data_IF_952960886069
#
_entry.id   IF_952960886069
#
_cell.length_a   1.000
_cell.length_b   1.000
_cell.length_c   1.000
_cell.angle_alpha   90.00
_cell.angle_beta   90.00
_cell.angle_gamma   90.00
#
_symmetry.space_group_name_H-M   'P 1'
#
loop_
_entity.id
_entity.type
_entity.pdbx_description
1 polymer ?
#
# COMPACT_ATOMS: atom_id res chain seq x y z
N UNK A 1 61.32 -14.71 48.15
CA UNK A 1 59.68 -16.03 47.67
C UNK A 1 58.72 -15.00 47.79
N UNK A 2 58.14 -14.89 46.81
CA UNK A 2 57.50 -16.13 45.92
C UNK A 2 57.38 -15.17 43.92
N UNK A 3 58.03 -15.97 42.98
CA UNK A 3 57.50 -16.78 41.85
C UNK A 3 56.82 -15.59 40.79
N UNK A 4 57.36 -15.01 40.30
CA UNK A 4 56.19 -14.61 39.03
C UNK A 4 55.53 -15.99 38.53
N UNK A 5 54.52 -16.06 37.92
CA UNK A 5 53.56 -17.25 37.29
C UNK A 5 53.17 -17.25 35.77
N UNK A 6 54.13 -16.98 34.85
CA UNK A 6 53.88 -16.82 33.68
C UNK A 6 52.87 -17.78 33.10
N UNK A 7 51.26 -17.07 33.06
CA UNK A 7 50.97 -18.33 32.27
C UNK A 7 50.56 -17.75 30.77
N UNK A 8 50.77 -18.80 30.02
CA UNK A 8 51.44 -19.09 28.19
C UNK A 8 49.60 -19.40 27.85
N UNK A 9 49.06 -19.07 27.52
CA UNK A 9 47.48 -19.23 26.82
C UNK A 9 47.72 -19.30 25.02
N UNK A 10 47.95 -21.00 24.79
CA UNK A 10 48.06 -21.15 24.18
C UNK A 10 46.32 -21.35 23.38
N UNK A 11 46.36 -20.29 22.58
CA UNK A 11 44.42 -20.23 21.88
C UNK A 11 44.99 -21.20 20.92
N UNK A 12 44.29 -22.04 19.95
CA UNK A 12 44.52 -22.52 18.72
C UNK A 12 43.97 -21.78 17.86
N UNK A 13 44.69 -21.39 16.72
CA UNK A 13 44.28 -20.69 15.29
C UNK A 13 43.47 -21.54 14.78
N UNK A 14 42.22 -21.14 15.27
CA UNK A 14 40.49 -21.25 14.03
C UNK A 14 41.14 -20.07 12.52
N UNK A 15 41.41 -20.24 11.98
CA UNK A 15 41.37 -19.94 10.91
C UNK A 15 40.16 -19.48 9.91
N UNK A 16 39.28 -18.83 10.76
CA UNK A 16 38.13 -17.67 10.22
C UNK A 16 38.83 -16.95 8.98
N UNK A 17 38.43 -17.77 7.86
CA UNK A 17 38.36 -17.25 6.63
C UNK A 17 37.73 -15.33 6.58
N UNK A 18 38.10 -14.44 7.08
CA UNK A 18 37.07 -13.36 6.91
C UNK A 18 37.40 -12.54 5.87
N UNK A 19 36.82 -13.61 4.54
CA UNK A 19 36.52 -12.42 3.72
C UNK A 19 36.01 -11.13 4.12
N UNK A 20 36.89 -9.99 4.19
CA UNK A 20 36.98 -8.84 3.98
C UNK A 20 35.80 -8.34 2.81
N UNK A 21 34.57 -7.75 2.95
CA UNK A 21 33.56 -7.29 2.18
C UNK A 21 33.88 -5.76 1.97
N UNK A 22 34.84 -6.11 1.12
CA UNK A 22 35.45 -4.13 0.84
C UNK A 22 34.23 -3.56 0.16
N UNK A 23 34.10 -2.61 1.03
CA UNK A 23 32.64 -1.54 0.53
C UNK A 23 33.15 -0.88 -1.02
N UNK A 24 32.20 -1.80 -1.40
CA UNK A 24 31.84 -1.08 -2.92
C UNK A 24 30.02 -0.85 -2.73
N UNK A 25 29.33 0.07 -3.38
CA UNK A 25 28.43 0.33 -3.74
C UNK A 25 27.23 -0.75 -4.54
N UNK A 26 26.92 -1.33 -3.89
CA UNK A 26 26.51 -2.56 -4.57
C UNK A 26 24.66 -2.63 -4.90
N UNK A 27 24.62 -2.03 -6.09
CA UNK A 27 23.98 -2.44 -6.53
C UNK A 27 24.48 -3.48 -7.34
N UNK A 28 23.90 -4.82 -6.79
CA UNK A 28 24.13 -6.05 -7.07
C UNK A 28 23.19 -6.29 -8.41
N UNK A 29 23.52 -6.34 -9.99
CA UNK A 29 23.17 -7.33 -10.77
C UNK A 29 23.59 -8.29 -11.05
N UNK A 30 22.69 -8.86 -10.59
CA UNK A 30 22.70 -10.48 -10.71
C UNK A 30 22.61 -10.73 -12.32
N UNK A 31 23.71 -11.53 -12.39
CA UNK A 31 24.08 -11.71 -14.18
C UNK A 31 22.72 -12.45 -14.57
N UNK A 32 22.72 -12.94 -16.20
CA UNK A 32 21.58 -13.60 -16.38
C UNK A 32 21.55 -14.67 -16.29
N UNK A 33 20.37 -15.29 -15.79
CA UNK A 33 20.39 -16.85 -15.37
C UNK A 33 20.58 -17.36 -16.44
N UNK A 34 21.38 -18.92 -16.81
CA UNK A 34 21.45 -19.84 -17.47
C UNK A 34 20.05 -20.37 -18.28
N UNK A 35 19.75 -21.02 -18.92
CA UNK A 35 18.47 -21.48 -19.30
C UNK A 35 18.09 -22.31 -18.34
N UNK A 36 19.04 -23.64 -17.93
CA UNK A 36 18.32 -24.46 -17.15
C UNK A 36 17.85 -23.63 -15.59
N UNK A 37 18.75 -22.24 -14.93
CA UNK A 37 18.26 -21.90 -13.95
C UNK A 37 16.87 -21.33 -14.37
N UNK A 38 16.56 -20.76 -15.23
CA UNK A 38 15.38 -20.11 -15.63
C UNK A 38 14.15 -21.18 -15.80
N UNK A 39 14.27 -22.50 -16.00
CA UNK A 39 13.67 -23.56 -16.37
C UNK A 39 13.18 -24.02 -15.24
N UNK A 40 14.12 -23.96 -14.08
CA UNK A 40 13.87 -24.66 -12.73
C UNK A 40 13.14 -23.67 -12.32
N UNK A 41 13.05 -22.06 -12.30
CA UNK A 41 12.66 -21.30 -11.42
C UNK A 41 11.30 -21.05 -11.81
N UNK A 42 10.64 -21.28 -13.24
CA UNK A 42 9.65 -21.29 -13.70
C UNK A 42 8.66 -22.45 -13.38
N UNK A 43 9.77 -23.73 -12.88
CA UNK A 43 8.86 -25.10 -12.70
C UNK A 43 8.78 -24.84 -11.27
N UNK A 44 9.51 -24.22 -10.18
CA UNK A 44 9.48 -23.98 -8.91
C UNK A 44 7.70 -22.92 -8.42
N UNK A 45 8.30 -21.79 -9.51
CA UNK A 45 7.03 -20.77 -9.40
C UNK A 45 5.85 -21.30 -10.08
N UNK A 46 5.58 -22.95 -10.88
CA UNK A 46 4.15 -22.96 -11.31
C UNK A 46 3.89 -24.69 -10.38
N UNK A 47 4.85 -24.87 -9.16
CA UNK A 47 4.63 -26.18 -8.34
C UNK A 47 2.68 -25.90 -7.79
N UNK A 48 1.86 -27.02 -8.05
CA UNK A 48 0.64 -27.07 -7.33
C UNK A 48 0.43 -26.12 -5.81
N UNK A 49 -0.61 -25.86 -5.47
CA UNK A 49 -0.67 -25.42 -3.70
C UNK A 49 -0.60 -26.66 -3.33
N UNK A 50 0.02 -26.86 -1.69
CA UNK A 50 0.26 -27.93 -0.89
C UNK A 50 -0.53 -27.89 0.30
N UNK A 51 -1.37 -26.60 0.79
CA UNK A 51 -1.89 -26.09 1.43
C UNK A 51 -3.62 -25.52 0.50
N UNK A 52 -4.66 -25.43 1.61
CA UNK A 52 -6.06 -24.43 1.17
C UNK A 52 -5.50 -22.97 1.45
N UNK A 53 -6.23 -22.29 0.05
CA UNK A 53 -5.90 -20.49 -0.06
C UNK A 53 -7.02 -20.02 1.26
N UNK A 54 -6.73 -18.48 1.48
CA UNK A 54 -7.26 -18.25 2.55
C UNK A 54 -8.01 -16.97 1.57
N UNK A 55 -9.67 -17.28 2.33
CA UNK A 55 -10.57 -16.47 1.11
C UNK A 55 -10.32 -14.47 1.75
N UNK A 56 -8.70 -13.94 1.18
CA UNK A 56 -8.46 -12.62 1.05
C UNK A 56 -8.49 -11.77 -0.35
N UNK A 57 -8.99 -10.93 -0.09
CA UNK A 57 -8.78 -10.06 -1.52
C UNK A 57 -7.18 -9.22 -1.40
N UNK A 58 -6.68 -9.25 -0.24
CA UNK A 58 -5.57 -8.62 0.06
C UNK A 58 -4.43 -9.04 -0.44
N UNK A 59 -3.35 -8.06 -1.85
CA UNK A 59 -1.98 -9.01 -2.32
C UNK A 59 -0.76 -9.46 -1.46
N UNK A 60 -0.90 -8.56 -0.07
CA UNK A 60 0.47 -8.63 0.85
C UNK A 60 -0.08 -10.52 1.51
N UNK A 61 -1.50 -10.71 1.80
CA UNK A 61 -1.67 -12.07 2.42
C UNK A 61 -1.71 -12.84 1.37
N UNK A 62 -1.59 -13.29 0.65
CA UNK A 62 -0.90 -14.15 -0.64
C UNK A 62 -0.13 -14.70 -0.79
N UNK A 63 -0.04 -16.26 -0.49
CA UNK A 63 1.18 -17.14 -0.98
C UNK A 63 1.05 -16.83 -2.78
N UNK A 64 2.65 -17.25 -3.35
CA UNK A 64 2.70 -16.62 -4.57
C UNK A 64 1.61 -17.97 -5.51
N UNK A 65 1.79 -19.40 -4.31
CA UNK A 65 0.59 -19.90 -5.51
C UNK A 65 -0.52 -19.88 -5.52
N UNK A 66 -0.58 -19.09 -4.43
CA UNK A 66 -2.73 -18.50 -4.27
C UNK A 66 -2.66 -16.78 -5.68
N UNK A 67 -1.70 -16.57 -5.54
CA UNK A 67 -1.37 -15.08 -6.44
C UNK A 67 -1.49 -15.78 -7.83
N UNK A 68 -0.98 -16.54 -8.52
CA UNK A 68 -0.71 -17.42 -9.35
C UNK A 68 -2.31 -17.60 -9.99
N UNK A 69 -2.56 -18.14 -8.93
CA UNK A 69 -4.00 -19.37 -9.16
C UNK A 69 -4.99 -18.13 -9.61
N UNK A 70 -4.79 -17.29 -8.83
CA UNK A 70 -5.91 -15.91 -8.96
C UNK A 70 -5.74 -15.21 -10.70
N UNK A 71 -4.60 -14.44 -10.98
CA UNK A 71 -4.22 -14.21 -12.18
C UNK A 71 -4.61 -15.11 -13.07
N UNK A 72 -4.50 -16.91 -12.91
CA UNK A 72 -5.21 -17.72 -14.27
C UNK A 72 -6.69 -17.28 -14.15
N UNK A 73 -7.31 -17.27 -12.85
CA UNK A 73 -8.67 -17.08 -13.01
C UNK A 73 -9.09 -15.75 -12.89
N UNK A 74 -8.64 -14.99 -13.53
CA UNK A 74 -8.43 -13.83 -14.70
C UNK A 74 -8.62 -12.47 -13.46
N UNK A 75 -8.32 -12.60 -12.35
CA UNK A 75 -8.04 -11.28 -11.41
C UNK A 75 -7.12 -10.59 -11.46
N UNK A 76 -7.72 -9.39 -12.77
CA UNK A 76 -6.57 -8.26 -13.45
C UNK A 76 -6.99 -6.81 -13.24
N UNK A 77 -7.56 -6.97 -12.22
CA UNK A 77 -8.43 -5.85 -11.38
C UNK A 77 -7.29 -5.41 -10.47
N UNK A 78 -6.68 -4.21 -9.48
CA UNK A 78 -6.16 -3.94 -8.30
C UNK A 78 -6.49 -2.91 -7.96
N UNK A 79 -6.49 -2.45 -6.94
CA UNK A 79 -6.91 -1.46 -6.09
C UNK A 79 -5.61 -0.95 -5.15
N UNK A 80 -5.13 0.38 -5.37
CA UNK A 80 -4.05 1.42 -4.61
C UNK A 80 -4.60 1.98 -3.97
N UNK A 81 -4.38 1.68 -2.30
CA UNK A 81 -5.08 2.86 -1.47
C UNK A 81 -4.09 3.23 -0.98
N UNK A 82 -4.35 4.73 -0.63
CA UNK A 82 -3.32 5.82 -0.05
C UNK A 82 -3.95 6.77 1.14
N UNK A 83 -3.56 6.06 2.28
CA UNK A 83 -4.34 6.58 3.68
C UNK A 83 -2.91 7.71 3.64
N UNK A 84 -3.10 7.78 5.30
CA UNK A 84 -1.82 8.82 5.51
C UNK A 84 -1.93 8.64 7.19
N UNK A 85 -0.94 9.15 8.20
CA UNK A 85 -0.85 9.49 9.48
C UNK A 85 -0.83 10.72 10.13
N UNK A 86 -2.17 11.22 10.39
CA UNK A 86 -2.15 12.63 10.83
C UNK A 86 -2.99 13.07 12.07
N UNK A 87 -2.65 14.72 12.29
CA UNK A 87 -3.28 14.72 13.38
C UNK A 87 -5.05 14.35 13.11
N UNK A 88 -5.97 13.51 13.72
CA UNK A 88 -7.48 13.05 13.95
C UNK A 88 -8.24 14.35 14.52
N UNK A 89 -7.49 15.04 15.33
CA UNK A 89 -8.21 15.30 17.28
C UNK A 89 -7.73 14.42 18.28
N UNK A 90 -8.17 15.38 19.15
CA UNK A 90 -7.50 14.41 20.45
C UNK A 90 -8.00 13.10 21.05
N UNK A 91 -9.41 12.59 19.92
CA UNK A 91 -10.40 11.91 20.46
C UNK A 91 -10.41 10.78 18.83
N UNK A 92 -9.70 10.62 17.94
CA UNK A 92 -9.36 9.47 17.03
C UNK A 92 -8.05 9.48 16.63
N UNK A 93 -7.72 7.82 16.41
CA UNK A 93 -6.77 7.23 16.34
C UNK A 93 -5.94 7.90 15.03
N UNK A 94 -4.46 8.48 15.37
CA UNK A 94 -3.88 9.00 14.05
C UNK A 94 -3.55 8.40 12.60
N UNK A 95 -4.11 6.92 12.90
CA UNK A 95 -4.17 5.98 12.04
C UNK A 95 -5.49 6.05 11.10
N UNK A 96 -6.57 6.73 11.39
CA UNK A 96 -7.61 6.52 11.09
C UNK A 96 -8.18 6.51 9.51
N UNK A 97 -7.44 7.26 8.83
CA UNK A 97 -7.34 6.93 7.17
C UNK A 97 -6.79 5.64 6.73
N UNK A 98 -6.01 4.65 7.43
CA UNK A 98 -5.39 3.58 6.69
C UNK A 98 -6.24 1.97 7.43
N UNK A 99 -6.84 2.58 8.36
CA UNK A 99 -7.66 1.83 9.02
C UNK A 99 -9.68 2.03 8.06
N UNK A 100 -9.39 3.33 7.66
CA UNK A 100 -10.82 2.92 6.80
C UNK A 100 -10.79 2.16 5.37
N UNK A 101 -9.57 2.44 5.23
CA UNK A 101 -8.78 2.06 3.79
C UNK A 101 -8.91 0.26 3.44
N UNK A 102 -8.73 -0.12 4.80
CA UNK A 102 -8.56 -1.82 5.04
C UNK A 102 -10.20 -1.95 5.24
N UNK A 103 -11.36 -1.19 5.67
CA UNK A 103 -12.26 -1.87 5.05
C UNK A 103 -12.67 -1.57 4.24
N UNK A 104 -12.82 -0.10 3.39
CA UNK A 104 -13.25 0.10 2.31
C UNK A 104 -12.38 -0.67 0.71
N UNK A 105 -11.19 -0.92 1.21
CA UNK A 105 -10.88 -1.96 0.11
C UNK A 105 -11.27 -3.24 0.00
N UNK A 106 -11.67 -4.11 1.14
CA UNK A 106 -12.03 -5.15 1.42
C UNK A 106 -13.35 -5.03 0.41
N UNK A 107 -14.44 -4.34 1.30
CA UNK A 107 -15.49 -4.37 0.48
C UNK A 107 -15.87 -4.43 -1.25
N UNK A 108 -14.95 -2.82 -1.45
CA UNK A 108 -15.02 -2.60 -2.75
C UNK A 108 -14.90 -3.69 -3.85
N UNK A 109 -12.69 -4.43 -3.24
CA UNK A 109 -12.59 -5.07 -4.14
C UNK A 109 -13.70 -6.84 -4.28
N UNK A 110 -14.20 -6.99 -3.02
CA UNK A 110 -15.24 -8.00 -3.39
C UNK A 110 -16.45 -7.53 -3.85
N UNK A 111 -16.47 -6.17 -4.00
CA UNK A 111 -18.41 -5.89 -4.74
C UNK A 111 -17.70 -5.97 -6.25
N UNK A 112 -16.62 -5.56 -6.68
CA UNK A 112 -16.31 -5.49 -7.68
C UNK A 112 -16.05 -6.60 -8.54
N UNK A 113 -15.75 -7.88 -7.68
CA UNK A 113 -15.09 -8.90 -7.93
C UNK A 113 -14.06 -9.22 -8.95
N UNK A 114 -13.34 -10.44 -8.81
CA UNK A 114 -11.85 -10.31 -9.94
C UNK A 114 -11.06 -9.48 -9.58
N UNK A 115 -11.20 -8.69 -8.08
CA UNK A 115 -10.54 -7.69 -7.87
C UNK A 115 -9.39 -8.07 -6.71
N UNK A 116 -7.90 -7.40 -6.43
CA UNK A 116 -7.50 -7.22 -5.88
C UNK A 116 -7.11 -5.99 -4.62
N UNK A 117 -6.38 -5.93 -3.77
CA UNK A 117 -5.89 -5.01 -2.90
C UNK A 117 -4.77 -4.94 -2.44
N UNK A 118 -3.83 -4.11 -3.80
CA UNK A 118 -2.47 -3.90 -3.48
C UNK A 118 -2.07 -3.48 -1.97
N UNK A 119 -0.53 -3.83 -1.25
CA UNK A 119 -0.42 -3.30 0.12
C UNK A 119 -0.61 -1.65 0.27
N UNK A 120 -1.90 -1.47 1.42
CA UNK A 120 -1.68 -0.47 1.43
C UNK A 120 -0.47 0.86 1.56
N UNK A 121 -0.93 1.93 0.94
CA UNK A 121 0.71 3.05 1.13
C UNK A 121 -0.14 4.06 2.23
N UNK A 122 0.79 3.59 3.36
CA UNK A 122 0.38 4.17 4.49
C UNK A 122 0.55 5.43 5.43
N UNK A 123 1.73 5.95 4.43
CA UNK A 123 2.19 7.13 4.43
C UNK A 123 1.51 8.13 3.33
N UNK A 124 1.47 9.76 3.46
CA UNK A 124 0.78 10.83 3.02
C UNK A 124 2.03 11.80 2.18
N UNK A 125 1.53 12.27 1.48
CA UNK A 125 2.53 13.56 0.67
C UNK A 125 2.69 14.92 1.74
N UNK A 126 3.69 15.31 2.28
CA UNK A 126 3.70 16.77 3.00
C UNK A 126 5.19 17.16 3.03
N UNK A 127 5.46 17.95 3.36
CA UNK A 127 6.89 18.97 3.17
C UNK A 127 7.30 19.14 4.97
N UNK A 128 8.37 18.75 5.13
CA UNK A 128 9.33 18.87 6.27
C UNK A 128 9.58 20.00 6.13
N UNK A 129 8.96 21.17 7.10
CA UNK A 129 9.13 22.71 7.42
C UNK A 129 9.84 22.86 8.69
N UNK A 130 10.27 23.87 9.46
CA UNK A 130 10.86 23.97 10.32
C UNK A 130 9.84 24.22 11.34
N UNK A 131 8.34 24.26 10.90
CA UNK A 131 7.22 24.52 11.91
C UNK A 131 6.66 23.33 12.57
N UNK A 132 6.85 21.90 11.51
CA UNK A 132 6.24 20.78 11.92
C UNK A 132 6.33 20.78 13.74
N UNK A 133 5.71 20.70 14.21
CA UNK A 133 5.06 20.47 15.41
C UNK A 133 4.27 19.08 15.60
N UNK A 134 4.13 18.53 16.81
CA UNK A 134 3.28 17.26 17.05
C UNK A 134 1.59 18.29 17.20
N UNK A 135 0.61 17.79 16.41
CA UNK A 135 -0.46 17.86 16.23
C UNK A 135 -0.94 18.66 15.60
N UNK A 136 -0.28 18.58 14.33
CA UNK A 136 -0.71 19.70 12.87
C UNK A 136 -0.18 18.49 11.60
N UNK A 137 0.70 17.22 11.81
CA UNK A 137 0.83 16.51 10.98
C UNK A 137 1.26 15.35 11.31
N UNK A 138 1.55 14.13 11.14
CA UNK A 138 1.93 12.95 11.47
C UNK A 138 3.63 13.03 10.25
N UNK A 139 3.55 11.43 10.61
CA UNK A 139 5.11 11.35 9.79
C UNK A 139 4.75 11.18 7.98
N UNK A 140 5.42 12.17 6.80
CA UNK A 140 4.97 12.58 6.01
C UNK A 140 6.27 12.17 4.90
N UNK A 141 5.79 11.93 3.68
CA UNK A 141 7.26 11.91 2.44
C UNK A 141 7.02 12.99 1.60
N UNK A 142 7.83 13.51 0.96
CA UNK A 142 7.84 14.98 -0.31
C UNK A 142 6.66 13.83 -1.23
N UNK A 143 6.01 14.72 -1.38
CA UNK A 143 5.32 14.91 -2.98
C UNK A 143 6.50 14.09 -4.47
N UNK A 144 7.09 14.88 -4.48
CA UNK A 144 8.00 13.82 -5.66
C UNK A 144 8.31 12.75 -5.32
N UNK A 145 8.62 12.24 -4.05
CA UNK A 145 8.35 10.61 -3.39
C UNK A 145 7.41 10.11 -3.69
N UNK A 146 6.41 10.42 -3.24
CA UNK A 146 5.06 10.07 -3.16
C UNK A 146 4.80 9.65 -4.48
N UNK A 147 4.55 10.06 -5.61
CA UNK A 147 4.35 10.22 -7.13
C UNK A 147 5.27 9.42 -7.65
N UNK A 148 6.82 9.21 -7.37
CA UNK A 148 7.56 8.37 -7.69
C UNK A 148 7.06 7.00 -7.10
N UNK A 149 7.06 6.49 -6.23
CA UNK A 149 6.43 5.34 -5.29
C UNK A 149 5.21 4.54 -5.76
N UNK A 150 4.38 6.05 -6.27
CA UNK A 150 2.55 5.37 -6.82
C UNK A 150 2.68 4.83 -8.33
N UNK A 151 4.03 5.43 -8.85
CA UNK A 151 4.13 5.27 -10.36
C UNK A 151 5.22 4.16 -10.24
N UNK A 152 6.01 3.64 -9.50
CA UNK A 152 6.96 2.14 -9.63
C UNK A 152 5.32 1.10 -9.05
N UNK A 153 4.69 1.82 -7.83
CA UNK A 153 3.65 0.61 -7.94
C UNK A 153 2.92 0.11 -8.82
N UNK A 154 2.14 1.35 -9.71
CA UNK A 154 1.33 0.72 -10.55
C UNK A 154 2.09 0.06 -12.13
N UNK A 155 3.02 0.31 -12.35
CA UNK A 155 4.28 0.11 -13.27
C UNK A 155 4.98 -1.50 -12.91
N UNK A 156 4.80 -1.66 -11.82
CA UNK A 156 5.11 -3.09 -11.45
C UNK A 156 3.81 -4.17 -11.11
N UNK A 157 2.09 -3.86 -10.19
CA UNK A 157 1.54 -4.53 -10.56
C UNK A 157 0.53 -4.57 -12.07
N UNK A 158 1.12 -3.70 -13.31
CA UNK A 158 0.84 -4.00 -14.49
C UNK A 158 1.75 -4.84 -15.06
N UNK A 159 3.32 -5.33 -14.53
CA UNK A 159 4.12 -6.30 -14.92
C UNK A 159 3.78 -7.53 -14.65
N UNK A 160 2.72 -7.36 -13.57
CA UNK A 160 2.42 -8.86 -12.53
C UNK A 160 1.00 -9.29 -13.25
N UNK A 161 0.53 -8.70 -14.58
CA UNK A 161 -0.07 -9.46 -15.32
C UNK A 161 -1.82 -7.91 -15.12
N UNK A 162 -2.22 -7.11 -14.48
CA UNK A 162 -2.78 -6.11 -14.08
C UNK A 162 -3.23 -5.42 -15.25
N UNK A 163 -4.27 -5.58 -15.47
CA UNK A 163 -4.90 -4.31 -16.72
C UNK A 163 -5.66 -3.16 -16.14
N UNK A 164 -6.04 -2.93 -15.16
CA UNK A 164 -6.61 -1.98 -14.65
C UNK A 164 -6.35 -1.82 -12.76
N UNK A 165 -5.92 -0.46 -12.94
CA UNK A 165 -5.24 -0.40 -11.48
C UNK A 165 -5.56 1.03 -11.16
N UNK A 166 -6.28 0.97 -10.23
CA UNK A 166 -7.16 2.35 -9.73
C UNK A 166 -6.50 2.76 -8.49
N UNK A 167 -6.41 4.03 -8.96
CA UNK A 167 -5.78 4.81 -7.11
C UNK A 167 -7.09 5.84 -6.62
N UNK A 168 -7.49 4.97 -5.10
CA UNK A 168 -7.97 6.11 -4.37
C UNK A 168 -7.40 6.19 -2.85
N UNK A 169 -7.80 7.59 -2.57
CA UNK A 169 -7.03 7.60 -1.11
C UNK A 169 -7.82 8.42 -0.24
N UNK A 170 -8.24 8.16 0.82
CA UNK A 170 -8.66 9.32 1.91
C UNK A 170 -8.22 10.03 2.71
N UNK A 171 -7.02 11.03 2.22
CA UNK A 171 -6.50 11.96 2.70
C UNK A 171 -6.10 12.98 1.78
N UNK A 172 -6.62 14.13 1.53
CA UNK A 172 -6.77 15.09 0.64
C UNK A 172 -5.25 15.57 0.26
N UNK A 173 -4.10 15.40 0.62
CA UNK A 173 -2.88 15.28 0.04
C UNK A 173 -2.66 14.29 -0.96
N UNK A 174 -3.23 13.15 -1.06
CA UNK A 174 -2.99 12.11 -2.13
C UNK A 174 -3.14 12.45 -3.10
N UNK A 175 -4.18 13.44 -3.44
CA UNK A 175 -5.39 13.39 -4.89
C UNK A 175 -3.80 13.63 -5.91
N UNK A 176 -2.90 14.78 -5.70
CA UNK A 176 -2.23 15.04 -6.67
C UNK A 176 -1.65 14.18 -7.27
N UNK A 177 -0.66 13.50 -6.32
CA UNK A 177 0.15 12.33 -6.73
C UNK A 177 -0.03 10.96 -7.44
N UNK A 178 -1.23 10.78 -6.51
CA UNK A 178 -2.05 9.64 -7.29
C UNK A 178 -2.48 10.18 -9.16
N UNK A 179 -3.32 11.25 -9.36
CA UNK A 179 -3.18 11.78 -10.47
C UNK A 179 -1.87 11.69 -11.63
N UNK A 180 -1.32 12.20 -11.34
CA UNK A 180 0.36 12.20 -11.79
C UNK A 180 0.81 10.62 -11.74
N UNK A 181 0.07 9.81 -10.89
CA UNK A 181 0.99 8.70 -11.35
C UNK A 181 0.76 8.07 -12.53
N UNK A 182 -0.92 8.12 -12.27
CA UNK A 182 -1.79 7.15 -13.20
C UNK A 182 -1.86 8.12 -14.27
N UNK A 183 -1.57 9.50 -14.38
CA UNK A 183 -1.77 9.88 -15.94
C UNK A 183 -0.22 9.39 -16.69
N UNK A 184 0.82 9.76 -15.76
CA UNK A 184 1.87 9.75 -16.47
C UNK A 184 2.16 7.92 -16.70
N UNK A 185 1.81 6.79 -15.99
CA UNK A 185 1.21 5.76 -16.81
C UNK A 185 0.87 4.98 -17.82
N UNK A 186 -0.36 6.11 -18.09
CA UNK A 186 -1.46 5.43 -18.94
C UNK A 186 -0.49 6.32 -20.55
N UNK A 187 0.23 7.63 -20.65
CA UNK A 187 1.19 7.97 -21.52
C UNK A 187 1.90 6.61 -22.00
N UNK A 188 2.99 6.39 -20.95
CA UNK A 188 4.02 5.49 -21.01
C UNK A 188 3.30 4.12 -21.37
N UNK A 189 2.20 4.03 -21.11
CA UNK A 189 1.33 2.30 -21.92
C UNK A 189 0.74 2.44 -22.70
N UNK A 190 0.27 3.78 -23.37
CA UNK A 190 -0.75 4.08 -24.42
C UNK A 190 -0.35 3.41 -25.28
N UNK A 191 0.49 2.82 -26.24
CA UNK A 191 0.94 2.64 -27.42
C UNK A 191 1.29 0.71 -26.71
N UNK A 192 0.91 0.25 -25.90
CA UNK A 192 1.41 -1.07 -25.78
C UNK A 192 0.13 -2.13 -26.59
N UNK A 193 0.67 -3.32 -26.98
CA UNK A 193 -0.82 -4.06 -27.61
C UNK A 193 -1.34 -4.31 -26.54
N UNK A 194 -1.23 -4.68 -25.15
CA UNK A 194 -2.45 -4.81 -24.14
C UNK A 194 -2.97 -3.65 -23.32
N UNK A 195 -4.24 -3.54 -23.89
CA UNK A 195 -4.58 -2.03 -22.90
C UNK A 195 -4.70 -2.36 -21.54
N UNK A 196 -4.19 -1.07 -20.65
CA UNK A 196 -3.44 -1.36 -19.62
C UNK A 196 -4.46 0.31 -18.89
N UNK A 197 -5.78 -0.03 -18.21
CA UNK A 197 -6.17 1.40 -17.27
C UNK A 197 -5.11 2.05 -16.61
N UNK A 198 -5.03 3.23 -16.17
CA UNK A 198 -4.14 3.31 -14.79
C UNK A 198 -5.36 5.19 -14.26
N UNK A 199 -6.05 4.62 -13.44
CA UNK A 199 -7.02 5.59 -13.55
C UNK A 199 -6.95 6.04 -11.25
N UNK A 200 -6.83 7.34 -11.37
CA UNK A 200 -7.00 7.80 -10.45
C UNK A 200 -9.08 8.17 -10.09
N UNK A 201 -9.19 7.80 -8.83
CA UNK A 201 -10.99 7.89 -8.42
C UNK A 201 -10.74 9.24 -7.11
N UNK A 202 -10.59 10.52 -7.90
CA UNK A 202 -10.99 11.30 -7.17
C UNK A 202 -12.30 11.37 -6.11
N UNK A 203 -13.40 10.76 -6.83
CA UNK A 203 -14.81 10.79 -5.68
C UNK A 203 -14.69 9.80 -4.60
N UNK A 204 -13.48 8.90 -4.75
CA UNK A 204 -13.51 8.26 -3.14
C UNK A 204 -12.99 9.24 -1.53
N UNK A 205 -12.39 10.19 -2.39
CA UNK A 205 -12.15 11.15 -1.25
C UNK A 205 -13.35 12.23 -1.12
N UNK A 206 -13.82 12.35 -2.18
CA UNK A 206 -14.97 13.69 -2.22
C UNK A 206 -16.53 13.53 -2.18
N UNK A 207 -16.14 12.13 -1.25
CA UNK A 207 -17.77 11.19 -0.75
C UNK A 207 -18.82 12.30 -0.72
N UNK A 208 -18.67 13.51 0.55
CA UNK A 208 -19.69 14.51 0.47
C UNK A 208 -20.27 14.99 -0.65
N UNK A 209 -19.51 15.81 -1.42
CA UNK A 209 -19.93 16.73 -2.53
C UNK A 209 -20.58 15.74 -3.79
N UNK A 210 -20.22 14.42 -4.09
CA UNK A 210 -20.31 13.64 -5.27
C UNK A 210 -21.07 12.31 -4.93
N UNK A 211 -20.58 11.50 -3.83
CA UNK A 211 -21.16 10.52 -3.93
C UNK A 211 -22.60 10.21 -2.92
N UNK A 212 -22.21 10.54 -1.89
CA UNK A 212 -23.33 11.22 -1.25
C UNK A 212 -24.72 11.70 -1.98
N UNK A 213 -24.11 12.38 -2.87
CA UNK A 213 -25.50 13.00 -3.80
C UNK A 213 -26.16 12.37 -4.70
N UNK A 214 -25.37 11.19 -5.16
CA UNK A 214 -25.29 10.26 -6.10
C UNK A 214 -25.97 9.29 -5.66
N UNK A 215 -25.61 8.90 -4.37
CA UNK A 215 -26.70 7.51 -3.78
C UNK A 215 -28.27 8.61 -3.49
N UNK A 216 -28.42 9.76 -2.68
CA UNK A 216 -29.45 9.81 -2.55
C UNK A 216 -30.10 10.53 -3.52
N UNK A 217 -29.92 10.58 -4.91
CA UNK A 217 -30.46 10.74 -6.09
C UNK A 217 -31.05 10.10 -7.37
N UNK A 218 -29.84 8.84 -7.49
CA UNK A 218 -29.87 8.11 -7.82
C UNK A 218 -30.54 6.84 -7.56
N UNK A 219 -29.68 6.07 -6.78
CA UNK A 219 -31.02 5.11 -5.90
C UNK A 219 -31.64 5.10 -5.05
N UNK A 220 -31.84 6.43 -4.95
CA UNK A 220 -32.52 7.34 -3.61
C UNK A 220 -32.62 6.63 -2.34
N UNK A 221 -31.40 6.21 -1.88
CA UNK A 221 -30.97 5.73 -0.53
C UNK A 221 -30.91 6.28 0.11
N UNK A 222 -32.15 6.37 1.32
CA UNK A 222 -32.32 7.74 2.24
C UNK A 222 -30.83 7.35 3.48
N UNK A 223 -30.33 8.71 3.19
CA UNK A 223 -29.35 9.18 4.45
C UNK A 223 -29.64 9.59 5.29
N UNK A 224 -29.85 9.67 6.91
CA UNK A 224 -30.65 10.47 7.80
C UNK A 224 -28.89 11.77 7.88
N UNK A 225 -27.92 11.54 7.17
CA UNK A 225 -27.08 12.58 7.70
C UNK A 225 -27.61 13.88 6.18
N UNK A 226 -27.62 14.85 6.27
CA UNK A 226 -28.00 15.87 5.34
C UNK A 226 -26.21 16.20 4.87
N UNK A 227 -26.90 16.24 3.17
CA UNK A 227 -25.23 16.66 2.30
C UNK A 227 -24.79 17.93 2.91
N UNK A 228 -23.89 17.79 3.62
CA UNK A 228 -22.67 18.70 4.01
C UNK A 228 -23.07 19.15 5.75
N UNK A 229 -24.12 18.29 6.40
CA UNK A 229 -24.57 18.39 7.69
C UNK A 229 -23.38 17.61 8.48
N UNK A 230 -22.55 16.91 7.81
CA UNK A 230 -21.31 16.05 8.73
C UNK A 230 -19.85 17.71 8.75
N UNK A 231 -20.09 18.53 9.91
CA UNK A 231 -18.97 18.63 9.92
C UNK A 231 -18.23 18.56 11.12
N UNK A 232 -17.11 17.89 11.31
CA UNK A 232 -16.32 17.23 12.68
C UNK A 232 -16.57 18.41 13.67
N UNK A 233 -16.90 18.03 14.88
CA UNK A 233 -17.27 18.96 16.42
C UNK A 233 -16.42 19.84 16.52
N UNK A 234 -15.17 19.69 16.31
CA UNK A 234 -13.89 20.21 16.04
C UNK A 234 -13.40 21.29 14.28
N UNK A 235 -14.41 21.35 14.02
CA UNK A 235 -14.16 21.58 12.21
C UNK A 235 -12.65 20.76 11.61
N UNK A 236 -12.26 20.04 12.46
CA UNK A 236 -11.20 19.27 11.59
C UNK A 236 -11.71 17.55 11.60
N UNK A 237 -11.58 17.07 10.28
CA UNK A 237 -11.65 15.73 9.83
C UNK A 237 -11.95 14.64 10.38
N UNK A 238 -12.86 14.71 11.70
CA UNK A 238 -14.23 14.11 12.16
C UNK A 238 -15.65 13.93 10.85
N UNK A 239 -16.22 12.65 11.16
CA UNK A 239 -17.49 12.44 10.62
C UNK A 239 -18.46 11.62 11.42
N UNK A 240 -19.18 11.40 11.29
CA UNK A 240 -20.16 10.52 12.31
C UNK A 240 -19.80 8.72 11.12
N UNK A 241 -20.31 9.01 10.06
CA UNK A 241 -19.25 8.07 9.41
C UNK A 241 -18.05 6.90 9.62
N UNK A 242 -17.11 8.19 9.69
CA UNK A 242 -15.61 7.71 10.12
C UNK A 242 -15.55 7.16 11.53
N UNK A 243 -15.99 8.16 12.52
CA UNK A 243 -16.57 7.50 13.77
C UNK A 243 -17.07 5.84 14.08
N UNK A 244 -18.25 5.66 13.46
CA UNK A 244 -18.95 4.56 13.24
C UNK A 244 -17.83 3.66 12.44
N UNK A 245 -17.06 3.85 11.81
CA UNK A 245 -16.01 2.69 11.15
C UNK A 245 -15.12 2.58 12.48
N UNK A 246 -14.50 4.08 12.62
CA UNK A 246 -13.50 3.62 13.78
C UNK A 246 -14.09 2.62 15.38
N UNK A 247 -15.67 3.22 15.69
CA UNK A 247 -15.93 2.16 16.37
C UNK A 247 -15.66 0.52 16.04
N UNK A 248 -16.08 0.55 14.83
CA UNK A 248 -16.06 -1.09 14.63
C UNK A 248 -14.37 -1.65 14.44
N UNK A 249 -13.62 -0.83 13.91
CA UNK A 249 -12.05 -1.08 14.16
C UNK A 249 -11.18 -0.73 14.86
N UNK A 250 -10.98 0.12 15.41
CA UNK A 250 -10.16 1.18 16.63
C UNK A 250 -10.01 0.22 17.83
N UNK A 251 -8.77 0.22 18.03
CA UNK A 251 -8.61 -0.77 19.39
C UNK A 251 -8.92 -0.01 20.85
N UNK A 252 -9.07 1.82 20.35
CA UNK A 252 -8.77 2.64 21.19
C UNK A 252 -10.34 2.34 22.22
N UNK A 253 -11.15 2.10 20.70
CA UNK A 253 -12.68 1.89 21.47
C UNK A 253 -13.05 1.00 22.28
N UNK A 254 -12.31 -0.51 21.82
CA UNK A 254 -13.01 -1.55 22.33
C UNK A 254 -12.51 -2.05 23.03
#
# INVERSE_FOLDING_TARGET
>A
MKTKLMVLLMMPLLAASASAQAGGAGGGGRGALTPEQQAAREAAANKPRTIEGINTVWLEELTQPEFRDMIKDGYTTVLILTGGVENNDGNLSMNKHNINNKLHGELMARKMGKTLVAPLLTLEPGNAGTNIQPGRAGPMISQATYTALLFDMGKYLRSMSFTQIFYLGDSGGNARGMAAAADSLTKVYADTPTKVYFKHIPEYYNHTSHVQAYIQNEPKIAEGIKIGASSGTSGLHEELGIDATMALADRICG
#
